data_IF_879384265264
#
_entry.id   IF_879384265264
#
_cell.length_a   1.000
_cell.length_b   1.000
_cell.length_c   1.000
_cell.angle_alpha   90.00
_cell.angle_beta   90.00
_cell.angle_gamma   90.00
#
_symmetry.space_group_name_H-M   'P 1'
#
loop_
_entity.id
_entity.type
_entity.pdbx_description
1 polymer ?
#
# COMPACT_ATOMS: atom_id res chain seq x y z
N UNK A 1 -4.37 -17.31 7.06
CA UNK A 1 -4.64 -15.79 7.23
C UNK A 1 -4.91 -15.22 8.53
N UNK A 2 -4.38 -14.34 8.86
CA UNK A 2 -4.32 -13.36 9.81
C UNK A 2 -5.33 -12.27 10.23
N UNK A 3 -6.14 -12.52 11.01
CA UNK A 3 -7.11 -11.07 11.02
C UNK A 3 -6.33 -10.82 12.18
N UNK A 4 -6.20 -8.93 12.23
CA UNK A 4 -5.84 -8.04 13.15
C UNK A 4 -6.72 -6.65 13.31
N UNK A 5 -6.87 -5.98 14.51
CA UNK A 5 -7.63 -5.18 14.72
C UNK A 5 -6.59 -4.08 14.70
N UNK A 6 -6.11 -3.06 13.87
CA UNK A 6 -5.99 -1.67 13.82
C UNK A 6 -5.96 -0.01 13.97
N UNK A 7 -5.91 0.32 14.69
CA UNK A 7 -6.17 1.63 14.88
C UNK A 7 -5.60 2.65 13.93
N UNK A 8 -6.32 3.84 13.50
CA UNK A 8 -5.77 4.90 13.01
C UNK A 8 -4.30 5.50 13.51
N UNK A 9 -3.49 6.13 12.36
CA UNK A 9 -2.13 6.46 12.57
C UNK A 9 -2.45 7.53 13.37
N UNK A 10 -1.74 8.42 14.61
CA UNK A 10 -2.57 9.58 15.31
C UNK A 10 -2.72 10.25 14.51
N UNK A 11 -1.62 10.47 13.86
CA UNK A 11 -1.36 11.74 13.05
C UNK A 11 -2.51 12.08 11.61
N UNK A 12 -3.21 11.08 11.57
CA UNK A 12 -3.96 10.89 10.49
C UNK A 12 -5.57 10.76 11.59
N UNK A 13 -5.37 10.40 12.27
CA UNK A 13 -6.51 10.76 13.48
C UNK A 13 -7.54 11.73 13.52
N UNK A 14 -6.90 12.69 13.61
CA UNK A 14 -7.48 14.31 14.14
C UNK A 14 -8.67 14.56 12.75
N UNK A 15 -7.70 14.28 11.53
CA UNK A 15 -8.10 14.96 10.70
C UNK A 15 -9.16 13.98 9.43
N UNK A 16 -8.93 12.72 9.72
CA UNK A 16 -10.12 11.40 9.60
C UNK A 16 -11.28 11.92 10.24
N UNK A 17 -11.07 12.09 11.47
CA UNK A 17 -12.40 12.10 12.61
C UNK A 17 -13.56 13.47 12.02
N UNK A 18 -12.67 14.43 10.90
CA UNK A 18 -13.14 15.88 10.83
C UNK A 18 -14.33 15.43 9.67
N UNK A 19 -14.66 14.27 9.10
CA UNK A 19 -15.27 13.26 7.92
C UNK A 19 -16.40 12.44 8.55
N UNK A 20 -17.84 12.58 8.47
CA UNK A 20 -18.62 12.19 9.41
C UNK A 20 -18.94 10.45 8.26
N UNK A 21 -18.25 10.54 7.22
CA UNK A 21 -18.28 8.72 6.23
C UNK A 21 -17.05 8.35 6.44
N UNK A 22 -15.67 8.98 7.44
CA UNK A 22 -14.26 8.61 6.85
C UNK A 22 -13.63 8.25 8.38
N UNK A 23 -14.67 8.00 9.22
CA UNK A 23 -14.80 7.50 10.23
C UNK A 23 -13.67 6.01 10.66
N UNK A 24 -12.20 6.28 10.94
CA UNK A 24 -11.67 5.14 11.40
C UNK A 24 -11.60 5.26 13.20
N UNK A 25 -13.03 4.24 13.09
CA UNK A 25 -13.49 4.55 14.55
C UNK A 25 -12.24 4.20 15.71
N UNK A 26 -12.79 4.45 16.87
CA UNK A 26 -11.63 4.51 18.19
C UNK A 26 -11.70 2.97 18.58
N UNK A 27 -12.25 2.57 17.96
CA UNK A 27 -12.46 0.79 18.06
C UNK A 27 -11.60 -0.30 16.87
N UNK A 28 -11.07 0.83 16.14
CA UNK A 28 -10.06 0.45 14.75
C UNK A 28 -10.66 -0.38 13.71
N UNK A 29 -10.01 -1.04 12.90
CA UNK A 29 -10.48 -1.98 11.56
C UNK A 29 -9.62 -2.56 11.38
N UNK A 30 -10.47 -3.60 11.06
CA UNK A 30 -9.82 -5.18 11.04
C UNK A 30 -8.90 -5.09 9.60
N UNK A 31 -7.92 -5.51 9.86
CA UNK A 31 -6.93 -5.57 8.69
C UNK A 31 -6.11 -6.98 8.41
N UNK A 32 -6.39 -7.98 7.28
CA UNK A 32 -6.17 -9.30 6.83
C UNK A 32 -4.83 -9.14 6.38
N UNK A 33 -4.13 -10.05 7.19
CA UNK A 33 -2.61 -10.94 6.37
C UNK A 33 -2.68 -12.03 5.90
N UNK A 34 -1.80 -12.55 5.33
CA UNK A 34 -1.56 -13.76 4.20
C UNK A 34 -0.57 -14.20 4.80
N UNK A 35 -0.12 -15.11 4.95
CA UNK A 35 1.05 -16.15 5.64
C UNK A 35 1.65 -16.50 4.20
N UNK A 36 1.20 -16.48 3.03
CA UNK A 36 2.25 -17.11 1.86
C UNK A 36 3.25 -16.19 1.08
N UNK A 37 3.27 -15.02 2.28
CA UNK A 37 4.06 -14.26 1.36
C UNK A 37 4.49 -13.29 2.40
N UNK A 38 5.88 -12.51 2.43
CA UNK A 38 6.34 -11.50 2.90
C UNK A 38 6.07 -10.19 3.31
N UNK A 39 6.06 -9.49 3.72
CA UNK A 39 5.77 -7.46 3.66
C UNK A 39 7.49 -6.41 3.64
N UNK A 40 7.17 -5.44 3.93
CA UNK A 40 8.25 -4.31 4.26
C UNK A 40 7.43 -3.74 4.91
N UNK A 41 8.08 -2.89 5.93
CA UNK A 41 7.68 -1.49 6.76
C UNK A 41 6.74 -0.84 6.26
N UNK A 42 6.82 -0.40 4.83
CA UNK A 42 6.23 0.12 4.19
C UNK A 42 4.74 0.10 3.78
N UNK A 43 4.39 -1.23 4.11
CA UNK A 43 2.97 -1.92 4.07
C UNK A 43 2.94 -2.29 2.88
N UNK A 44 4.01 -3.06 1.97
CA UNK A 44 4.11 -3.45 0.58
C UNK A 44 3.98 -5.36 1.11
N UNK A 45 3.87 -6.22 0.34
CA UNK A 45 3.49 -7.51 0.03
C UNK A 45 4.49 -8.12 -0.97
N UNK A 46 5.35 -9.43 -0.90
CA UNK A 46 6.23 -9.89 -1.53
C UNK A 46 6.15 -10.70 -1.68
N UNK A 47 5.17 -11.56 -3.14
CA UNK A 47 5.35 -13.15 -2.90
C UNK A 47 6.10 -14.00 -3.74
N UNK A 48 6.77 -14.56 -3.96
CA UNK A 48 7.11 -15.38 -4.71
C UNK A 48 6.31 -16.38 -5.47
N UNK A 49 6.88 -16.33 -6.85
CA UNK A 49 5.77 -17.21 -7.91
C UNK A 49 6.86 -18.48 -8.35
N UNK A 50 6.25 -19.90 -8.42
CA UNK A 50 6.93 -20.37 -9.50
C UNK A 50 7.82 -20.48 -10.60
N UNK A 51 8.09 -19.25 -11.10
CA UNK A 51 9.36 -18.96 -12.07
C UNK A 51 10.27 -18.18 -11.03
N UNK A 52 10.19 -18.25 -9.66
CA UNK A 52 11.32 -17.76 -8.80
C UNK A 52 11.11 -16.16 -9.10
N UNK A 53 10.14 -15.39 -9.30
CA UNK A 53 9.71 -14.07 -9.30
C UNK A 53 9.64 -13.61 -8.33
N UNK A 54 9.22 -12.58 -8.13
CA UNK A 54 8.37 -11.54 -6.82
C UNK A 54 7.79 -11.08 -7.22
N UNK A 55 5.97 -11.06 -7.22
CA UNK A 55 5.07 -10.10 -7.25
C UNK A 55 4.77 -9.41 -6.07
N UNK A 56 4.63 -7.94 -6.20
CA UNK A 56 4.19 -7.37 -5.45
C UNK A 56 3.38 -6.20 -5.20
N UNK A 57 2.79 -5.96 -4.24
CA UNK A 57 1.48 -4.80 -4.24
C UNK A 57 1.43 -4.24 -2.78
N UNK A 58 0.46 -3.80 -2.39
CA UNK A 58 0.20 -3.12 -1.33
C UNK A 58 -0.32 -3.92 -0.28
N UNK A 59 -0.25 -3.62 1.21
CA UNK A 59 -1.50 -4.53 2.17
C UNK A 59 -2.44 -3.99 2.00
N UNK A 60 -3.25 -4.96 2.90
CA UNK A 60 -4.87 -4.30 2.98
C UNK A 60 -5.13 -3.33 4.28
N UNK A 61 -4.18 -3.11 4.84
CA UNK A 61 -3.71 -2.21 5.96
C UNK A 61 -3.74 -0.82 5.10
N UNK A 62 -2.93 -1.18 3.91
CA UNK A 62 -2.56 0.24 3.10
C UNK A 62 -3.57 0.84 2.35
N UNK A 63 -4.38 -0.24 1.72
CA UNK A 63 -5.54 0.16 1.06
C UNK A 63 -6.32 0.70 1.98
N UNK A 64 -6.78 0.86 3.12
CA UNK A 64 -7.50 1.28 4.35
C UNK A 64 -7.47 2.38 4.38
N UNK A 65 -6.07 2.66 4.56
CA UNK A 65 -5.77 4.38 5.12
C UNK A 65 -6.27 4.82 4.10
N UNK A 66 -5.54 4.94 2.55
CA UNK A 66 -5.97 4.99 1.32
C UNK A 66 -7.45 5.44 0.89
N UNK A 67 -8.32 4.59 1.25
CA UNK A 67 -10.00 4.76 1.27
C UNK A 67 -10.51 6.07 2.07
N UNK A 68 -9.83 6.09 3.40
CA UNK A 68 -10.13 7.03 4.47
C UNK A 68 -9.80 7.87 4.87
N UNK A 69 -8.78 8.34 3.67
CA UNK A 69 -8.53 10.10 4.14
C UNK A 69 -9.39 11.35 3.13
N UNK A 70 -10.68 10.59 2.48
CA UNK A 70 -11.23 11.26 1.64
C UNK A 70 -12.67 10.91 1.02
N UNK A 71 -12.81 9.75 1.48
CA UNK A 71 -14.61 9.33 1.12
C UNK A 71 -14.58 8.74 -0.01
N UNK A 72 -13.52 8.14 -0.90
CA UNK A 72 -13.44 7.15 -2.00
C UNK A 72 -11.98 6.36 -1.87
N UNK A 73 -12.47 5.39 -3.38
CA UNK A 73 -11.15 4.51 -3.47
C UNK A 73 -10.01 5.10 -3.58
N UNK A 74 -8.93 3.84 -3.74
CA UNK A 74 -7.85 4.60 -4.73
C UNK A 74 -8.20 5.23 -6.06
N UNK A 75 -8.05 5.95 -6.20
CA UNK A 75 -8.18 6.91 -7.74
C UNK A 75 -7.12 7.28 -8.43
N UNK A 76 -6.24 6.88 -8.56
CA UNK A 76 -4.71 6.71 -9.85
C UNK A 76 -3.89 6.47 -8.70
N UNK A 77 -3.42 4.93 -10.10
CA UNK A 77 -1.85 4.72 -9.50
C UNK A 77 -0.91 5.53 -11.11
N UNK A 78 -0.15 5.96 -10.23
CA UNK A 78 1.12 6.06 -11.60
C UNK A 78 2.61 5.15 -11.18
N UNK A 79 3.08 4.56 -12.17
CA UNK A 79 3.50 3.66 -12.65
C UNK A 79 4.97 3.97 -13.15
N UNK A 80 6.15 4.81 -12.83
CA UNK A 80 7.09 5.32 -13.51
C UNK A 80 8.18 4.19 -14.20
N UNK A 81 8.57 3.35 -13.66
CA UNK A 81 9.38 2.37 -14.29
C UNK A 81 8.15 1.60 -15.01
N UNK A 82 8.92 0.91 -16.50
CA UNK A 82 8.31 -0.35 -17.52
C UNK A 82 9.02 -1.63 -17.25
N UNK A 83 8.44 -2.63 -17.86
CA UNK A 83 8.32 -3.99 -18.16
C UNK A 83 10.32 -3.79 -18.64
N UNK A 84 10.98 -4.56 -18.55
CA UNK A 84 12.78 -4.78 -18.94
C UNK A 84 13.35 -3.47 -18.20
N UNK A 85 13.17 -2.56 -17.13
CA UNK A 85 13.85 -1.70 -16.61
C UNK A 85 14.85 -2.10 -14.76
N UNK A 86 15.60 -1.94 -14.75
CA UNK A 86 16.06 -2.12 -13.67
C UNK A 86 15.47 -1.54 -12.25
N UNK A 87 15.94 -1.22 -11.06
CA UNK A 87 15.23 -1.16 -10.01
C UNK A 87 16.24 -1.48 -8.49
N UNK A 88 16.82 -0.59 -8.08
CA UNK A 88 17.19 -0.85 -7.11
C UNK A 88 15.98 -0.97 -5.58
N UNK A 89 16.54 -2.15 -4.56
CA UNK A 89 15.91 -1.78 -3.34
C UNK A 89 15.66 -0.63 -2.87
N UNK A 90 14.36 -0.16 -2.49
CA UNK A 90 14.65 1.05 -1.76
C UNK A 90 14.13 2.22 -3.12
N UNK A 91 14.45 1.84 -4.44
CA UNK A 91 13.73 3.29 -5.44
C UNK A 91 12.55 2.94 -5.78
N UNK A 92 12.21 4.32 -6.01
CA UNK A 92 10.45 5.02 -6.12
C UNK A 92 10.32 4.18 -7.41
N UNK A 93 9.35 3.53 -7.40
CA UNK A 93 9.12 2.77 -9.16
C UNK A 93 7.41 3.60 -9.58
N UNK A 94 6.81 3.74 -8.32
CA UNK A 94 5.53 4.34 -8.65
C UNK A 94 4.83 4.99 -7.31
N UNK A 95 3.57 5.16 -7.13
CA UNK A 95 2.90 6.62 -6.38
C UNK A 95 1.60 6.19 -6.62
N UNK A 96 0.56 5.67 -5.26
CA UNK A 96 -0.64 5.50 -5.08
C UNK A 96 -1.41 7.03 -4.79
N UNK A 97 -2.43 7.53 -5.67
CA UNK A 97 -3.27 8.44 -5.18
C UNK A 97 -4.76 7.99 -5.05
N UNK A 98 -4.83 8.34 -3.59
CA UNK A 98 -6.25 8.47 -2.88
C UNK A 98 -7.19 9.53 -3.83
N UNK A 99 -8.61 9.50 -3.15
CA UNK A 99 -9.28 10.36 -3.92
C UNK A 99 -9.45 11.43 -3.55
N UNK A 100 -9.38 12.88 -4.22
CA UNK A 100 -9.42 14.35 -3.73
C UNK A 100 -10.23 14.68 -3.20
N UNK A 101 -10.20 15.32 -1.60
CA UNK A 101 -11.17 15.85 -0.80
C UNK A 101 -10.97 17.44 -0.43
N UNK A 102 -12.20 18.06 -0.44
CA UNK A 102 -12.31 19.22 0.33
C UNK A 102 -11.79 19.58 1.30
N UNK A 103 -10.73 19.93 1.73
CA UNK A 103 -10.47 20.87 3.26
C UNK A 103 -11.62 22.23 3.61
N UNK A 104 -12.54 22.40 4.05
CA UNK A 104 -13.15 23.22 4.35
C UNK A 104 -12.68 24.53 5.24
N UNK A 105 -11.32 24.22 6.06
CA UNK A 105 -10.83 25.26 6.50
C UNK A 105 -9.54 26.49 5.52
N UNK A 106 -9.46 25.65 4.19
CA UNK A 106 -9.21 26.70 3.67
C UNK A 106 -9.52 26.86 2.56
N UNK A 107 -10.64 26.04 2.20
CA UNK A 107 -10.89 25.92 0.82
C UNK A 107 -10.46 25.24 -0.83
N UNK A 108 -9.37 24.23 -0.22
CA UNK A 108 -8.67 23.58 -1.25
C UNK A 108 -8.72 21.80 -1.22
N UNK A 109 -8.13 21.68 -2.30
CA UNK A 109 -8.08 20.08 -2.50
C UNK A 109 -6.77 19.24 -1.62
N UNK A 110 -6.80 18.12 -0.81
CA UNK A 110 -6.09 17.40 -0.40
C UNK A 110 -6.31 16.18 -1.10
N UNK A 111 -4.70 15.29 -1.27
CA UNK A 111 -4.68 13.61 -1.55
C UNK A 111 -4.30 13.18 -0.63
N UNK A 112 -4.27 11.82 -0.42
CA UNK A 112 -3.52 11.20 0.03
C UNK A 112 -2.32 10.17 -0.75
N UNK A 113 -1.23 10.82 -0.97
CA UNK A 113 -0.44 9.74 -1.95
C UNK A 113 0.30 8.49 -0.93
N UNK A 114 0.71 7.52 -1.69
CA UNK A 114 1.67 6.02 -1.18
C UNK A 114 2.31 6.11 -2.03
N UNK A 115 3.86 6.07 -2.08
CA UNK A 115 4.88 6.06 -2.63
C UNK A 115 5.18 4.24 -2.15
N UNK A 116 5.17 3.89 -4.09
CA UNK A 116 5.84 2.14 -3.93
C UNK A 116 7.28 2.70 -3.87
N UNK A 117 8.03 2.01 -3.32
CA UNK A 117 9.67 1.69 -3.19
C UNK A 117 10.05 0.28 -3.53
N UNK A 118 10.56 -0.01 -4.39
CA UNK A 118 10.87 -1.10 -4.83
C UNK A 118 11.61 -2.41 -3.56
N UNK A 119 10.93 -3.33 -3.44
CA UNK A 119 11.37 -4.31 -1.98
C UNK A 119 12.62 -4.81 -2.73
N UNK A 120 12.49 -5.43 -3.29
CA UNK A 120 13.86 -6.19 -3.73
C UNK A 120 14.91 -5.29 -5.23
N UNK A 121 16.25 -5.61 -4.92
CA UNK A 121 16.95 -4.95 -6.72
C UNK A 121 16.50 -6.36 -7.63
N UNK A 122 15.94 -5.36 -8.91
CA UNK A 122 16.10 -6.72 -10.23
C UNK A 122 15.43 -6.18 -11.26
N UNK A 123 15.37 -6.77 -11.96
CA UNK A 123 14.00 -6.88 -13.40
C UNK A 123 12.76 -6.69 -13.54
N UNK A 124 12.78 -5.53 -13.60
CA UNK A 124 10.81 -5.37 -13.70
C UNK A 124 10.55 -6.17 -14.94
N UNK A 125 9.52 -7.55 -14.42
CA UNK A 125 9.29 -8.56 -15.75
C UNK A 125 7.62 -7.89 -16.05
N UNK A 126 6.90 -7.70 -15.58
CA UNK A 126 5.78 -7.45 -15.20
C UNK A 126 5.23 -6.25 -14.40
N UNK A 127 4.00 -5.28 -15.48
CA UNK A 127 3.08 -4.29 -14.77
C UNK A 127 2.25 -4.83 -14.93
N UNK A 128 1.14 -5.21 -14.11
CA UNK A 128 -0.33 -4.95 -14.33
C UNK A 128 -0.93 -3.54 -14.28
N UNK A 129 -1.16 -3.42 -16.03
CA UNK A 129 -1.84 -3.04 -16.38
C UNK A 129 -3.69 -2.75 -15.96
N UNK A 130 -3.88 -3.85 -15.44
CA UNK A 130 -5.32 -3.52 -14.58
C UNK A 130 -5.77 -2.97 -14.19
N UNK A 131 -4.49 -2.48 -12.80
CA UNK A 131 -5.00 -1.85 -12.09
C UNK A 131 -4.71 -0.15 -11.98
N UNK A 132 -3.67 0.33 -13.60
CA UNK A 132 -3.68 0.91 -13.84
C UNK A 132 -5.12 1.62 -14.30
N UNK A 133 -6.13 0.52 -15.32
CA UNK A 133 -7.29 0.66 -15.71
C UNK A 133 -8.35 0.63 -15.02
N UNK A 134 -8.29 0.18 -13.55
CA UNK A 134 -9.38 0.28 -12.43
C UNK A 134 -8.62 -0.19 -11.17
N UNK A 135 -8.15 1.06 -11.12
CA UNK A 135 -7.43 1.09 -10.02
C UNK A 135 -8.65 0.69 -8.30
N UNK A 136 -9.61 0.53 -8.42
CA UNK A 136 -10.51 -0.26 -7.29
C UNK A 136 -10.36 -1.60 -7.24
N UNK A 137 -9.23 -2.20 -8.00
CA UNK A 137 -8.72 -3.54 -7.41
C UNK A 137 -7.80 -3.29 -6.43
N UNK A 138 -6.78 -2.31 -6.27
CA UNK A 138 -5.92 -2.04 -4.95
C UNK A 138 -6.67 -2.07 -3.75
N UNK A 139 -8.06 -2.00 -3.61
CA UNK A 139 -9.03 -2.18 -2.38
C UNK A 139 -9.80 -2.66 -2.17
N UNK A 140 -10.50 -3.77 -3.45
CA UNK A 140 -11.37 -4.99 -3.22
C UNK A 140 -10.53 -6.06 -3.23
N UNK A 141 -9.35 -6.42 -4.02
CA UNK A 141 -8.49 -7.84 -3.88
C UNK A 141 -7.09 -7.52 -4.00
N UNK A 142 -6.36 -6.76 -3.11
CA UNK A 142 -5.23 -6.36 -2.59
C UNK A 142 -3.85 -7.47 -2.78
N UNK A 143 -4.82 -8.52 -2.61
CA UNK A 143 -3.87 -9.74 -2.50
C UNK A 143 -3.90 -10.53 -3.56
N UNK A 144 -4.93 -10.39 -4.60
CA UNK A 144 -5.20 -11.31 -5.70
C UNK A 144 -5.07 -10.32 -6.74
N UNK A 145 -5.73 -9.95 -7.60
CA UNK A 145 -5.98 -9.27 -8.95
C UNK A 145 -5.33 -7.79 -9.03
N UNK A 146 -5.23 -7.44 -7.30
CA UNK A 146 -5.05 -5.49 -6.81
C UNK A 146 -3.04 -6.03 -6.70
N UNK A 147 -2.46 -6.83 -7.63
CA UNK A 147 -0.85 -6.91 -7.85
C UNK A 147 -0.60 -5.43 -8.34
N UNK A 148 0.95 -5.20 -8.68
CA UNK A 148 1.28 -4.20 -9.28
C UNK A 148 2.53 -4.11 -10.13
N UNK A 149 3.42 -4.72 -9.53
CA UNK A 149 4.69 -5.30 -10.37
C UNK A 149 5.18 -6.74 -9.99
N UNK A 150 5.83 -7.67 -11.12
CA UNK A 150 6.55 -8.91 -10.83
C UNK A 150 7.95 -8.29 -11.14
N UNK A 151 8.81 -8.36 -10.11
CA UNK A 151 10.45 -8.08 -10.51
C UNK A 151 10.79 -9.28 -10.77
N UNK A 152 11.81 -10.00 -11.19
CA UNK A 152 12.76 -10.50 -11.72
C UNK A 152 14.39 -10.59 -10.33
N UNK A 153 14.75 -11.02 -9.59
CA UNK A 153 15.07 -10.36 -8.32
C UNK A 153 16.71 -10.58 -8.40
N UNK A 154 17.41 -9.81 -8.20
CA UNK A 154 19.23 -9.80 -8.89
C UNK A 154 19.55 -9.59 -6.89
N UNK A 155 20.61 -11.17 -6.80
CA UNK A 155 21.52 -10.49 -5.84
C UNK A 155 20.48 -11.09 -4.35
N UNK A 156 20.61 -10.39 -2.96
CA UNK A 156 19.74 -11.05 -1.92
C UNK A 156 18.83 -10.24 -1.36
N UNK A 157 17.87 -10.81 -1.07
CA UNK A 157 16.64 -10.50 -0.40
C UNK A 157 16.41 -9.04 0.84
N UNK A 158 16.87 -7.73 0.45
CA UNK A 158 16.76 -7.01 1.54
C UNK A 158 15.89 -6.71 2.89
N UNK A 159 15.59 -6.99 3.97
CA UNK A 159 14.49 -5.92 4.81
C UNK A 159 13.16 -6.67 4.78
N UNK A 160 12.90 -7.90 3.76
CA UNK A 160 11.71 -8.57 3.95
C UNK A 160 10.96 -9.21 5.50
N UNK A 161 10.22 -8.74 5.89
CA UNK A 161 9.77 -9.60 7.35
C UNK A 161 8.57 -10.59 7.30
N UNK A 162 8.39 -11.22 7.88
CA UNK A 162 7.49 -12.46 8.03
C UNK A 162 5.70 -11.48 8.28
N UNK A 163 5.13 -12.54 8.26
CA UNK A 163 3.54 -12.31 8.25
C UNK A 163 3.37 -11.69 9.91
N UNK A 164 4.01 -12.45 10.92
CA UNK A 164 4.13 -12.58 11.98
C UNK A 164 5.01 -11.47 12.65
N UNK A 165 5.72 -11.29 12.10
CA UNK A 165 6.04 -9.48 12.53
C UNK A 165 5.37 -8.21 11.68
N UNK A 166 4.79 -8.24 11.06
CA UNK A 166 4.52 -7.47 10.01
C UNK A 166 3.11 -7.04 10.76
N UNK A 167 2.18 -7.84 11.76
CA UNK A 167 1.20 -8.55 12.31
C UNK A 167 2.13 -7.23 13.48
N UNK A 168 2.74 -7.61 14.06
CA UNK A 168 3.38 -7.00 15.56
C UNK A 168 3.78 -5.14 14.90
N UNK A 169 4.20 -5.03 13.49
CA UNK A 169 4.16 -3.36 13.67
C UNK A 169 3.24 -2.83 13.56
N UNK A 170 1.74 -3.74 12.65
CA UNK A 170 0.69 -2.79 12.95
C UNK A 170 -0.41 -2.86 14.26
N UNK A 171 0.44 -3.36 15.69
CA UNK A 171 0.13 -3.52 16.69
C UNK A 171 1.27 -2.40 17.53
N UNK A 172 1.88 -1.99 16.62
CA UNK A 172 2.69 -0.74 17.50
C UNK A 172 2.44 0.77 17.11
N UNK A 173 2.36 1.88 17.72
CA UNK A 173 2.47 3.23 17.34
C UNK A 173 3.08 3.26 16.33
N UNK A 174 3.60 3.56 14.75
CA UNK A 174 4.44 3.56 13.65
C UNK A 174 3.74 4.96 13.23
N UNK A 175 4.79 5.32 13.24
CA UNK A 175 4.51 7.15 11.99
C UNK A 175 3.73 6.52 10.35
N UNK A 176 3.30 7.20 10.57
CA UNK A 176 2.43 6.94 9.20
C UNK A 176 3.54 7.17 7.89
N UNK A 177 3.59 6.29 6.89
CA UNK A 177 4.08 6.47 5.42
C UNK A 177 3.39 6.95 4.73
N UNK A 178 2.06 7.67 4.90
CA UNK A 178 1.30 8.26 3.78
C UNK A 178 1.41 9.76 4.29
N UNK A 179 1.57 10.40 2.82
CA UNK A 179 2.11 11.67 2.88
C UNK A 179 0.49 12.40 2.28
N UNK A 180 0.28 13.43 3.06
CA UNK A 180 -0.45 14.31 2.16
C UNK A 180 -0.78 15.63 1.19
N UNK A 181 -1.20 15.91 0.32
CA UNK A 181 -0.73 16.89 -0.69
C UNK A 181 -1.76 17.86 -0.76
#
# INVERSE_FOLDING_TARGET
>A
MISVVVKAPPELSRRMNRYPKGKWSDEGKIVHIMEDRYYTRGHMWVKKTPEGYFRIGITDYAQKVLQDSGQADVAIIEIYKKTGEEVEAGELFGTIYGTYYVNFDYMGYETMAFDLTAPVSGEIVEVNTRVIENPVLINTDPYGEGWIITIAPKGDVYELISPIRYKKILTQKEKSPFRIM
#
